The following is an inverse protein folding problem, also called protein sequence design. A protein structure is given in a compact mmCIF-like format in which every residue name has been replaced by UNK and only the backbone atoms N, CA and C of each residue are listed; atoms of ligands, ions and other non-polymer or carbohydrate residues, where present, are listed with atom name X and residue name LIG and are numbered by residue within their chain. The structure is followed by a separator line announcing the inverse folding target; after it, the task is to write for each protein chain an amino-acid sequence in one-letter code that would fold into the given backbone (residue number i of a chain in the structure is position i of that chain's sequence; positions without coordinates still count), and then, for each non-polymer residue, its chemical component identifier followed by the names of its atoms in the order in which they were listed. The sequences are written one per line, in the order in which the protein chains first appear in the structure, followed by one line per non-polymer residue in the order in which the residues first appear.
data_IF_640459935056
#
_entry.id   IF_640459935056
#
_cell.length_a   1.000
_cell.length_b   1.000
_cell.length_c   1.000
_cell.angle_alpha   90.00
_cell.angle_beta   90.00
_cell.angle_gamma   90.00
#
_symmetry.space_group_name_H-M   'P 1'
#
loop_
_entity.id
_entity.type
_entity.pdbx_description
1 polymer ?
#
# COMPACT_ATOMS: atom_id res chain seq x y z
N UNK A 1 -32.53 4.60 -11.42
CA UNK A 1 -32.67 2.81 -10.70
C UNK A 1 -32.31 2.87 -9.48
N UNK A 2 -32.76 1.99 -8.39
CA UNK A 2 -32.49 1.68 -6.91
C UNK A 2 -32.50 0.79 -7.10
N UNK A 3 -31.32 0.02 -6.62
CA UNK A 3 -30.82 -0.99 -6.65
C UNK A 3 -30.85 -1.47 -5.00
N UNK A 4 -31.27 -2.70 -4.47
CA UNK A 4 -31.25 -3.32 -3.39
C UNK A 4 -30.03 -4.39 -3.24
N UNK A 5 -29.21 -4.49 -2.74
CA UNK A 5 -28.24 -5.25 -2.42
C UNK A 5 -28.36 -6.04 -0.70
N UNK A 6 -28.69 -7.34 -0.59
CA UNK A 6 -28.23 -7.57 0.53
C UNK A 6 -27.32 -8.71 0.72
N UNK A 7 -26.24 -8.92 1.75
CA UNK A 7 -25.47 -9.32 1.86
C UNK A 7 -25.65 -10.44 2.76
N UNK A 8 -24.48 -11.45 2.89
CA UNK A 8 -25.02 -12.85 4.05
C UNK A 8 -25.03 -12.66 4.96
N UNK A 9 -24.59 -11.49 5.71
CA UNK A 9 -24.73 -11.38 7.06
C UNK A 9 -26.23 -10.05 7.72
N UNK A 10 -26.94 -10.09 6.43
CA UNK A 10 -28.46 -9.27 6.64
C UNK A 10 -28.32 -8.11 6.43
N UNK A 11 -26.98 -7.61 6.06
CA UNK A 11 -26.83 -5.86 5.50
C UNK A 11 -27.34 -5.30 4.51
N UNK A 12 -28.42 -4.48 4.57
CA UNK A 12 -29.15 -4.02 3.44
C UNK A 12 -28.60 -2.59 3.01
N UNK A 13 -28.10 -2.92 1.52
CA UNK A 13 -27.50 -1.97 0.63
C UNK A 13 -28.53 -0.87 -0.11
N UNK A 14 -28.05 0.33 -0.42
CA UNK A 14 -29.19 1.49 -0.79
C UNK A 14 -28.48 1.77 -1.55
N UNK A 15 -28.56 1.53 -2.85
CA UNK A 15 -28.04 1.90 -4.36
C UNK A 15 -28.89 3.64 -5.11
N UNK A 16 -28.62 4.74 -5.15
CA UNK A 16 -29.18 5.81 -5.75
C UNK A 16 -27.79 6.51 -6.91
N UNK A 17 -28.26 6.20 -7.76
CA UNK A 17 -27.60 6.65 -9.06
C UNK A 17 -27.27 7.82 -9.23
N UNK A 18 -27.80 9.12 -8.28
CA UNK A 18 -27.92 10.51 -8.74
C UNK A 18 -27.04 11.25 -7.50
N UNK A 19 -26.83 10.60 -6.39
CA UNK A 19 -26.54 11.34 -5.19
C UNK A 19 -25.33 10.48 -4.38
N UNK A 20 -24.77 9.65 -4.92
CA UNK A 20 -23.37 8.69 -4.39
C UNK A 20 -24.74 7.60 -3.17
N UNK A 21 -24.18 6.29 -3.46
CA UNK A 21 -24.74 5.16 -2.70
C UNK A 21 -24.45 5.36 -0.69
N UNK A 22 -24.91 5.70 -0.44
CA UNK A 22 -24.97 6.01 1.26
C UNK A 22 -25.18 4.43 2.09
N UNK A 23 -24.57 3.80 2.68
CA UNK A 23 -25.16 2.86 3.48
C UNK A 23 -25.37 3.03 4.50
N UNK A 24 -27.00 2.75 4.92
CA UNK A 24 -28.14 2.76 6.03
C UNK A 24 -28.06 1.22 6.68
N UNK A 25 -27.19 0.89 7.49
CA UNK A 25 -26.74 -0.28 8.42
C UNK A 25 -26.56 -0.36 9.47
N UNK A 26 -26.36 -1.74 10.38
CA UNK A 26 -25.16 -2.03 11.14
C UNK A 26 -24.15 -2.75 10.17
N UNK A 27 -23.12 -1.96 10.68
CA UNK A 27 -21.75 -2.32 9.83
C UNK A 27 -21.34 -3.63 10.47
N UNK A 28 -20.68 -4.38 9.78
CA UNK A 28 -20.54 -6.00 9.74
C UNK A 28 -19.00 -5.73 11.01
N UNK A 29 -19.26 -6.93 11.80
CA UNK A 29 -18.29 -6.91 12.69
C UNK A 29 -17.27 -6.85 12.11
N UNK A 30 -16.81 -7.78 11.14
CA UNK A 30 -16.00 -7.95 10.47
C UNK A 30 -16.07 -6.84 8.89
N UNK A 31 -14.87 -6.36 8.34
CA UNK A 31 -15.44 -5.72 6.88
C UNK A 31 -15.33 -6.62 5.97
N UNK A 32 -15.38 -6.73 4.81
CA UNK A 32 -14.92 -7.65 3.80
C UNK A 32 -14.02 -7.47 3.28
N UNK A 33 -13.27 -8.75 3.19
CA UNK A 33 -11.85 -8.37 2.65
C UNK A 33 -11.77 -8.73 0.66
N UNK A 34 -10.92 -7.77 0.02
CA UNK A 34 -11.21 -7.71 -1.39
C UNK A 34 -10.23 -8.00 -2.11
N UNK A 35 -10.01 -8.34 -3.09
CA UNK A 35 -8.58 -8.68 -3.54
C UNK A 35 -8.44 -7.90 -5.11
N UNK A 36 -8.35 -6.47 -4.40
CA UNK A 36 -8.15 -5.43 -5.51
C UNK A 36 -6.71 -4.82 -5.66
N UNK A 37 -6.00 -4.69 -6.51
CA UNK A 37 -4.90 -4.57 -7.14
C UNK A 37 -4.43 -2.57 -6.46
N UNK A 38 -4.26 -2.59 -5.41
CA UNK A 38 -3.59 -1.14 -4.58
C UNK A 38 -2.35 -0.11 -5.43
N UNK A 39 -1.63 -0.91 -6.65
CA UNK A 39 -0.35 -0.76 -7.51
C UNK A 39 -0.84 0.59 -8.50
N UNK A 40 0.12 1.45 -8.17
CA UNK A 40 0.27 2.58 -9.17
C UNK A 40 -0.84 3.58 -8.85
N UNK A 41 -0.59 4.81 -8.63
CA UNK A 41 -1.84 6.15 -8.76
C UNK A 41 -2.69 5.85 -9.52
N UNK A 42 -4.19 5.58 -9.54
CA UNK A 42 -5.75 5.64 -10.45
C UNK A 42 -5.46 7.25 -11.59
N UNK A 43 -6.09 7.06 -12.50
CA UNK A 43 -5.43 8.46 -13.14
C UNK A 43 -6.77 9.58 -12.60
N UNK A 44 -6.62 10.63 -12.18
CA UNK A 44 -7.86 11.02 -11.52
C UNK A 44 -7.21 12.57 -12.07
N UNK A 45 -8.41 13.98 -11.90
CA UNK A 45 -7.66 15.33 -11.43
C UNK A 45 -8.10 15.51 -10.32
N UNK A 46 -6.90 16.14 -9.79
CA UNK A 46 -7.64 17.37 -8.81
C UNK A 46 -8.91 18.30 -8.47
N UNK A 47 -9.62 18.21 -7.62
CA UNK A 47 -10.92 19.24 -7.10
C UNK A 47 -11.63 18.71 -8.75
N UNK A 48 -11.75 17.55 -9.48
CA UNK A 48 -12.13 17.13 -10.88
C UNK A 48 -13.29 16.33 -10.15
N UNK A 49 -13.56 15.41 -9.23
CA UNK A 49 -14.54 14.56 -8.71
C UNK A 49 -14.20 14.34 -7.32
N UNK A 50 -15.48 14.93 -6.31
CA UNK A 50 -15.24 14.11 -5.21
C UNK A 50 -14.92 12.79 -4.76
N UNK A 51 -13.71 12.06 -4.61
CA UNK A 51 -13.41 10.90 -4.11
C UNK A 51 -11.99 10.88 -3.31
N UNK A 52 -12.40 9.61 -2.85
CA UNK A 52 -10.88 9.38 -2.51
C UNK A 52 -9.94 8.56 -3.43
N UNK A 53 -8.98 8.22 -3.41
CA UNK A 53 -8.10 7.68 -4.77
C UNK A 53 -6.55 7.22 -3.30
N UNK A 54 -7.09 5.83 -3.68
CA UNK A 54 -5.14 4.57 -2.69
C UNK A 54 -4.55 4.49 -3.66
N UNK A 55 -3.77 4.16 -3.26
CA UNK A 55 -2.30 3.31 -4.53
C UNK A 55 -1.12 3.10 -2.88
N UNK A 56 -0.54 2.32 -3.68
CA UNK A 56 1.00 1.96 -3.44
C UNK A 56 1.81 2.15 -4.39
N UNK A 57 2.79 2.94 -4.26
CA UNK A 57 4.17 3.28 -5.02
C UNK A 57 5.14 1.70 -4.47
N UNK A 58 5.22 0.68 -6.03
CA UNK A 58 5.43 -0.39 -5.97
C UNK A 58 7.15 -0.27 -5.89
N UNK A 59 7.94 1.05 -6.23
CA UNK A 59 8.90 1.71 -6.23
C UNK A 59 9.68 1.63 -4.68
N UNK A 60 8.79 1.96 -3.52
CA UNK A 60 8.90 2.86 -2.73
C UNK A 60 8.03 1.82 -1.29
N UNK A 61 6.75 1.57 -1.82
CA UNK A 61 5.72 0.70 -0.61
C UNK A 61 5.42 1.84 0.29
N UNK A 62 5.57 2.96 -0.45
CA UNK A 62 4.67 3.93 0.06
C UNK A 62 3.53 3.96 -0.06
N UNK A 63 2.58 3.83 0.69
CA UNK A 63 0.64 3.91 0.46
C UNK A 63 0.37 5.65 0.42
N UNK A 64 -0.27 6.13 -0.54
CA UNK A 64 -0.67 7.32 -0.19
C UNK A 64 -2.57 7.36 -0.48
N UNK A 65 -3.13 8.15 -0.07
CA UNK A 65 -4.36 8.19 0.43
C UNK A 65 -4.35 9.81 -0.06
N UNK A 66 -5.13 10.07 -1.34
CA UNK A 66 -5.69 11.20 -1.93
C UNK A 66 -7.24 11.48 -1.64
N UNK A 67 -7.99 13.18 -1.33
CA UNK A 67 -9.06 12.67 -1.39
C UNK A 67 -8.94 14.02 -2.36
N UNK A 68 -9.88 14.20 -3.47
CA UNK A 68 -10.50 15.62 -4.08
C UNK A 68 -11.85 16.10 -4.31
N UNK A 69 -11.83 17.13 -3.98
CA UNK A 69 -12.96 18.08 -4.08
C UNK A 69 -13.73 17.67 -5.40
N UNK A 70 -15.08 18.36 -5.83
CA UNK A 70 -15.59 18.13 -7.07
C UNK A 70 -15.66 19.66 -7.64
N UNK A 71 -14.69 20.63 -7.57
CA UNK A 71 -14.15 22.11 -8.08
C UNK A 71 -15.69 23.34 -7.81
N UNK A 72 -15.90 22.49 -6.95
CA UNK A 72 -17.07 23.98 -6.50
C UNK A 72 -16.37 24.63 -5.12
N UNK A 73 -16.41 25.66 -5.51
CA UNK A 73 -15.65 26.63 -4.52
C UNK A 73 -16.71 26.82 -3.18
N UNK A 74 -18.07 26.86 -3.00
CA UNK A 74 -19.62 26.71 -2.34
C UNK A 74 -19.47 25.25 -2.07
N UNK A 75 -19.20 24.51 -2.10
CA UNK A 75 -19.52 22.99 -1.75
C UNK A 75 -18.15 22.52 -1.23
N UNK A 76 -18.04 22.32 -0.06
CA UNK A 76 -17.16 21.85 0.80
C UNK A 76 -17.28 20.88 1.23
N UNK A 77 -16.89 19.58 1.11
CA UNK A 77 -17.20 18.54 1.57
C UNK A 77 -16.01 18.01 2.73
N UNK A 78 -16.59 17.19 3.96
CA UNK A 78 -15.61 16.53 4.72
C UNK A 78 -15.62 15.21 4.43
N UNK A 79 -13.97 14.96 4.77
CA UNK A 79 -13.03 13.71 4.40
C UNK A 79 -12.69 13.12 5.50
N UNK A 80 -13.29 12.22 6.13
CA UNK A 80 -12.96 11.61 7.30
C UNK A 80 -12.76 10.00 7.81
N UNK A 81 -12.16 9.50 8.55
CA UNK A 81 -12.16 7.96 8.50
C UNK A 81 -10.81 7.53 9.27
N UNK A 82 -10.64 6.46 9.04
CA UNK A 82 -9.29 5.85 9.52
C UNK A 82 -9.01 4.71 8.49
N UNK A 83 -7.46 4.29 8.50
CA UNK A 83 -7.15 3.56 8.43
C UNK A 83 -6.03 2.86 9.29
N UNK A 84 -6.26 0.99 9.53
CA UNK A 84 -6.24 0.39 10.30
C UNK A 84 -5.25 -1.12 9.73
N UNK A 85 -3.90 -0.51 9.76
CA UNK A 85 -3.38 -2.02 9.65
C UNK A 85 -3.21 -3.40 11.14
N UNK A 86 -2.92 -4.03 10.04
CA UNK A 86 -2.42 -5.47 11.62
C UNK A 86 -1.22 -5.32 12.17
N UNK A 87 0.04 -4.12 11.45
CA UNK A 87 0.99 -4.05 12.03
C UNK A 87 0.95 -2.46 11.95
N UNK A 88 2.08 -2.31 13.01
CA UNK A 88 2.47 -0.79 13.18
C UNK A 88 2.36 0.48 11.77
N UNK A 89 2.06 1.41 11.80
CA UNK A 89 2.53 2.89 10.88
C UNK A 89 3.62 3.13 11.07
N UNK A 90 4.45 3.17 10.15
CA UNK A 90 6.10 3.89 10.78
C UNK A 90 6.11 5.15 10.60
N UNK A 91 5.54 6.18 9.45
CA UNK A 91 5.25 7.24 9.12
C UNK A 91 4.49 7.56 8.49
N UNK A 92 3.76 8.66 8.95
CA UNK A 92 2.81 9.57 7.73
C UNK A 92 3.16 10.88 7.86
N UNK A 93 2.96 11.49 6.43
CA UNK A 93 2.88 12.60 5.90
C UNK A 93 2.11 13.09 5.44
N UNK A 94 1.29 14.10 6.16
CA UNK A 94 0.29 14.92 5.07
C UNK A 94 0.88 16.17 4.09
N UNK A 95 0.18 16.20 3.05
CA UNK A 95 0.55 17.40 1.83
C UNK A 95 -0.79 18.34 1.60
N UNK A 96 -1.36 19.46 1.81
CA UNK A 96 -2.07 20.29 1.51
C UNK A 96 -2.94 20.43 2.27
N UNK A 97 -2.87 20.08 3.27
CA UNK A 97 -3.72 20.46 4.74
C UNK A 97 -3.54 21.76 4.95
N UNK A 98 -5.37 22.63 5.23
CA UNK A 98 -5.32 23.22 5.39
C UNK A 98 -5.86 23.98 6.78
N UNK A 99 -5.95 24.83 7.67
CA UNK A 99 -6.05 25.40 8.53
C UNK A 99 -7.51 24.33 8.99
N UNK A 100 -7.44 23.41 10.18
CA UNK A 100 -8.81 22.42 10.64
C UNK A 100 -8.72 21.34 10.30
N UNK A 101 -7.73 20.87 9.14
CA UNK A 101 -7.08 19.61 8.91
C UNK A 101 -6.51 18.88 9.89
N UNK A 102 -6.82 17.47 10.27
CA UNK A 102 -5.99 16.88 10.85
C UNK A 102 -5.13 15.76 10.43
N UNK A 103 -4.18 14.65 11.00
CA UNK A 103 -4.14 13.37 10.85
C UNK A 103 -3.47 12.94 12.07
N UNK A 104 -3.80 11.91 12.23
CA UNK A 104 -2.99 11.50 13.85
C UNK A 104 -2.89 10.00 13.60
N UNK A 105 -1.48 9.52 14.02
CA UNK A 105 -1.38 7.91 13.93
C UNK A 105 -0.74 7.68 15.26
N UNK A 106 -1.61 6.62 15.76
CA UNK A 106 -1.85 6.11 16.93
C UNK A 106 -1.21 4.68 16.74
N UNK A 107 0.05 4.15 16.85
CA UNK A 107 0.06 2.48 16.59
C UNK A 107 0.40 2.04 14.95
N UNK A 108 -0.95 1.08 14.82
CA UNK A 108 -1.30 0.83 13.10
C UNK A 108 -2.15 1.91 13.13
N UNK A 109 -3.08 1.94 13.75
CA UNK A 109 -3.71 3.11 13.20
C UNK A 109 -3.74 4.41 12.72
N UNK A 110 -4.04 4.85 11.25
CA UNK A 110 -4.18 6.28 11.35
C UNK A 110 -5.07 6.88 10.93
N UNK A 111 -5.55 8.52 11.48
CA UNK A 111 -6.79 8.91 11.84
C UNK A 111 -7.12 10.01 11.06
N UNK A 112 -8.06 10.54 9.72
CA UNK A 112 -7.87 11.82 8.99
C UNK A 112 -9.51 12.44 9.31
N UNK A 113 -9.32 13.79 9.26
CA UNK A 113 -10.52 14.50 9.57
C UNK A 113 -10.00 16.19 8.78
N UNK A 114 -10.26 16.23 7.21
CA UNK A 114 -9.89 17.10 6.58
C UNK A 114 -11.38 17.91 5.78
N UNK A 115 -11.21 19.29 5.41
CA UNK A 115 -12.14 19.72 4.48
C UNK A 115 -11.96 20.02 2.87
N UNK A 116 -12.11 19.70 2.09
CA UNK A 116 -11.19 20.27 0.74
C UNK A 116 -12.94 20.41 -0.22
N UNK A 117 -12.71 20.92 -0.87
CA UNK A 117 -13.92 21.58 -2.04
C UNK A 117 -13.51 21.64 -3.43
N UNK A 118 -11.82 21.81 -3.83
CA UNK A 118 -11.19 22.63 -5.10
C UNK A 118 -9.60 22.13 -5.65
N UNK A 119 -9.56 21.59 -4.80
CA UNK A 119 -8.26 20.94 -5.06
C UNK A 119 -8.15 19.56 -4.36
N UNK A 120 -7.16 19.08 -3.73
CA UNK A 120 -7.12 17.80 -3.05
C UNK A 120 -6.46 18.04 -2.06
N UNK A 121 -6.07 17.01 -0.95
CA UNK A 121 -4.51 16.91 0.10
C UNK A 121 -4.44 15.05 -0.13
N UNK A 122 -3.39 15.19 0.21
CA UNK A 122 -2.46 13.75 0.04
C UNK A 122 -2.22 13.42 1.38
N UNK A 123 -2.41 12.44 2.35
CA UNK A 123 -1.75 11.60 3.37
C UNK A 123 -0.69 10.54 2.63
N UNK A 124 0.78 10.44 2.75
CA UNK A 124 1.65 9.58 2.24
C UNK A 124 1.72 8.90 3.39
N UNK A 125 2.05 7.49 3.49
CA UNK A 125 2.57 6.67 4.67
C UNK A 125 3.12 5.24 4.12
N UNK A 126 3.83 4.45 5.60
CA UNK A 126 4.70 3.30 5.52
C UNK A 126 4.07 2.49 6.16
N UNK A 127 4.02 1.12 5.90
CA UNK A 127 3.53 0.38 6.84
C UNK A 127 4.97 -0.80 6.99
N UNK A 128 4.29 -1.06 8.64
CA UNK A 128 5.55 -1.98 8.67
C UNK A 128 5.05 -3.40 7.95
N UNK A 129 6.50 -4.07 7.14
CA UNK A 129 6.52 -4.93 6.64
C UNK A 129 5.81 -6.41 7.33
N UNK A 130 5.61 -6.78 8.40
CA UNK A 130 4.69 -7.85 8.85
C UNK A 130 3.47 -7.51 8.41
N UNK A 131 2.86 -6.33 8.40
CA UNK A 131 1.30 -5.85 8.08
C UNK A 131 0.60 -6.63 6.98
N UNK A 132 -0.41 -7.73 7.45
CA UNK A 132 -0.94 -8.79 6.06
C UNK A 132 -2.35 -8.26 6.12
N UNK A 133 -2.96 -7.22 6.64
CA UNK A 133 -4.07 -6.70 6.47
C UNK A 133 -4.26 -5.34 6.30
N UNK A 134 -4.96 -4.49 5.59
CA UNK A 134 -4.87 -3.59 5.76
C UNK A 134 -6.48 -2.81 5.77
N UNK A 135 -7.42 -2.04 6.66
CA UNK A 135 -9.03 -1.98 6.52
C UNK A 135 -8.87 -0.33 6.72
N UNK A 136 -10.14 0.07 5.99
CA UNK A 136 -10.17 1.36 5.25
C UNK A 136 -12.01 1.47 5.56
N UNK A 137 -12.23 2.77 6.42
CA UNK A 137 -12.88 2.99 7.32
C UNK A 137 -13.15 4.58 6.77
N UNK A 138 -13.66 4.55 5.35
CA UNK A 138 -13.26 6.29 4.99
C UNK A 138 -14.81 6.53 5.04
N UNK A 139 -15.29 7.90 4.82
CA UNK A 139 -16.44 8.58 5.09
C UNK A 139 -16.09 10.19 4.11
N UNK A 140 -17.46 10.23 3.64
CA UNK A 140 -16.84 11.88 2.27
C UNK A 140 -18.78 11.99 3.50
N UNK A 141 -18.90 13.58 3.77
CA UNK A 141 -19.91 13.99 4.48
C UNK A 141 -20.93 13.57 5.44
N UNK A 142 -19.98 12.09 5.90
CA UNK A 142 -20.33 11.89 7.35
C UNK A 142 -21.03 10.56 6.68
N UNK A 143 -20.88 9.90 4.94
CA UNK A 143 -21.96 8.84 4.80
C UNK A 143 -20.12 8.10 4.58
N UNK A 144 -20.84 6.83 3.72
CA UNK A 144 -19.58 5.43 3.50
C UNK A 144 -20.38 5.85 1.53
N UNK A 145 -18.91 6.14 1.04
CA UNK A 145 -19.50 6.08 -0.34
C UNK A 145 -18.29 5.24 -1.19
N UNK A 146 -18.73 3.95 -1.04
CA UNK A 146 -17.39 3.08 -1.90
C UNK A 146 -17.67 3.49 -3.07
N UNK A 147 -18.29 3.73 -4.03
CA UNK A 147 -17.52 4.00 -5.16
C UNK A 147 -17.51 5.44 -5.70
N UNK A 148 -16.84 6.08 -4.59
CA UNK A 148 -16.22 7.09 -4.16
C UNK A 148 -14.70 7.11 -3.60
N UNK A 149 -14.44 6.03 -3.69
CA UNK A 149 -12.89 4.94 -3.65
C UNK A 149 -12.58 4.20 -4.33
N UNK A 150 -11.40 5.33 -5.22
CA UNK A 150 -10.61 4.27 -6.51
C UNK A 150 -9.45 3.75 -5.95
N UNK A 151 -9.36 2.77 -6.02
CA UNK A 151 -8.28 2.11 -5.81
C UNK A 151 -6.79 1.70 -7.11
N UNK A 152 -5.73 1.77 -6.94
CA UNK A 152 -5.00 1.42 -7.98
C UNK A 152 -5.06 2.41 -9.29
N UNK A 153 -3.88 1.61 -9.68
CA UNK A 153 -3.89 2.71 -11.20
C UNK A 153 -4.83 1.97 -12.18
N UNK A 154 -5.92 0.74 -11.80
CA UNK A 154 -7.16 0.59 -12.66
C UNK A 154 -8.73 1.60 -12.27
N UNK A 155 -8.38 2.05 -10.95
CA UNK A 155 -9.11 2.93 -10.53
C UNK A 155 -10.45 1.87 -10.19
N UNK A 156 -9.98 1.25 -9.57
CA UNK A 156 -10.96 -0.36 -9.09
C UNK A 156 -12.33 0.09 -7.59
N UNK A 157 -13.28 0.47 -7.62
CA UNK A 157 -14.43 0.49 -7.00
C UNK A 157 -14.76 -0.25 -5.98
N UNK A 158 -14.40 -0.43 -5.01
CA UNK A 158 -14.51 -1.29 -4.03
C UNK A 158 -16.44 -1.65 -4.09
N UNK A 159 -16.94 -2.61 -3.70
CA UNK A 159 -18.56 -2.84 -3.81
C UNK A 159 -19.10 -2.29 -2.35
N UNK A 160 -18.46 -1.97 -1.55
CA UNK A 160 -18.77 -1.70 0.35
C UNK A 160 -17.85 -0.75 0.88
N UNK A 161 -18.02 -0.18 1.81
CA UNK A 161 -17.17 0.15 2.46
C UNK A 161 -17.93 0.37 4.33
N UNK A 162 -16.99 0.21 5.32
CA UNK A 162 -15.32 -0.11 5.12
C UNK A 162 -15.29 -1.45 4.45
N UNK A 163 -13.71 -1.54 4.31
CA UNK A 163 -13.70 -2.69 3.66
C UNK A 163 -11.91 -3.13 4.02
N UNK A 164 -11.51 -4.22 3.78
CA UNK A 164 -9.88 -4.85 3.97
C UNK A 164 -9.42 -5.02 2.56
N UNK A 165 -8.15 -4.76 2.54
CA UNK A 165 -7.28 -4.37 1.33
C UNK A 165 -5.93 -5.69 2.40
N UNK A 166 -5.30 -6.75 1.11
CA UNK A 166 -3.93 -7.57 1.66
C UNK A 166 -3.21 -6.35 1.28
N UNK A 167 -2.63 -5.94 1.88
CA UNK A 167 -1.23 -5.04 1.18
C UNK A 167 -0.47 -5.76 0.51
N UNK A 168 0.06 -5.31 -0.96
CA UNK A 168 0.96 -5.81 -1.61
C UNK A 168 2.56 -6.23 -0.65
N UNK A 169 3.22 -7.17 -0.27
CA UNK A 169 4.03 -7.69 0.15
C UNK A 169 5.45 -7.38 -1.02
N UNK A 170 6.56 -7.18 -0.57
CA UNK A 170 7.72 -7.29 -1.51
C UNK A 170 8.08 -8.58 -1.66
N UNK A 171 8.11 -9.27 -3.15
CA UNK A 171 8.48 -11.02 -3.32
C UNK A 171 9.89 -11.08 -2.12
N UNK A 172 10.26 -11.97 -1.68
CA UNK A 172 11.59 -12.34 -1.13
C UNK A 172 13.01 -12.43 -2.20
N UNK A 173 13.36 -12.69 -2.51
CA UNK A 173 14.52 -12.63 -3.20
C UNK A 173 15.15 -13.91 -3.03
N UNK A 174 15.01 -14.38 -4.27
CA UNK A 174 15.72 -15.80 -4.36
C UNK A 174 17.21 -16.14 -5.31
N UNK A 175 17.84 -16.90 -3.81
CA UNK A 175 18.93 -17.15 -4.60
C UNK A 175 19.16 -18.50 -4.95
N UNK A 176 19.66 -18.47 -5.79
CA UNK A 176 20.24 -19.69 -6.58
C UNK A 176 22.22 -19.75 -6.39
N UNK A 177 22.42 -20.97 -6.08
CA UNK A 177 24.25 -21.02 -5.18
C UNK A 177 24.39 -22.27 -6.31
N UNK A 178 25.10 -21.90 -7.29
CA UNK A 178 25.85 -23.23 -7.76
C UNK A 178 27.60 -23.27 -7.40
N UNK A 179 27.70 -24.39 -6.89
CA UNK A 179 29.69 -24.62 -6.94
C UNK A 179 29.79 -25.85 -7.94
N UNK A 180 31.26 -25.30 -7.94
CA UNK A 180 32.07 -26.47 -8.99
C UNK A 180 31.77 -27.67 -8.03
N UNK A 181 31.37 -28.98 -8.50
CA UNK A 181 31.86 -30.34 -7.86
C UNK A 181 31.92 -31.35 -8.73
N UNK A 182 32.53 -32.42 -8.68
CA UNK A 182 33.86 -32.30 -7.26
C UNK A 182 35.19 -31.65 -7.51
N UNK A 183 35.56 -30.80 -5.77
CA UNK A 183 36.98 -30.15 -5.90
C UNK A 183 37.81 -31.37 -5.05
N UNK A 184 39.31 -30.67 -5.00
CA UNK A 184 40.08 -31.89 -4.66
C UNK A 184 40.77 -30.96 -3.81
N UNK A 185 41.65 -31.59 -3.07
CA UNK A 185 42.26 -30.52 -2.41
C UNK A 185 43.42 -29.52 -2.78
N UNK A 186 43.94 -28.78 -3.15
CA UNK A 186 44.32 -27.48 -3.63
C UNK A 186 43.76 -27.05 -4.85
N UNK A 187 42.53 -27.19 -5.29
CA UNK A 187 41.73 -26.80 -6.09
C UNK A 187 41.14 -25.30 -5.91
N UNK A 188 40.96 -24.51 -6.97
CA UNK A 188 40.48 -23.28 -6.58
C UNK A 188 38.65 -23.62 -6.49
N UNK A 189 37.79 -23.20 -5.31
CA UNK A 189 36.83 -23.09 -5.63
C UNK A 189 35.61 -21.78 -6.77
N UNK A 190 34.98 -21.98 -7.19
CA UNK A 190 34.26 -20.90 -7.79
C UNK A 190 32.84 -21.31 -7.23
N UNK A 191 32.32 -20.47 -6.18
CA UNK A 191 30.85 -20.03 -6.27
C UNK A 191 30.22 -18.94 -6.90
N UNK A 192 29.27 -19.33 -7.75
CA UNK A 192 28.44 -18.64 -8.32
C UNK A 192 27.36 -18.49 -8.05
N UNK A 193 26.71 -17.18 -7.92
CA UNK A 193 25.46 -16.81 -7.09
C UNK A 193 24.38 -16.02 -8.11
N UNK A 194 22.69 -16.29 -8.47
CA UNK A 194 22.47 -15.47 -9.25
C UNK A 194 20.88 -15.23 -7.95
N UNK A 195 20.86 -13.75 -7.95
CA UNK A 195 19.93 -14.00 -7.49
C UNK A 195 19.13 -12.79 -7.95
N UNK A 196 17.62 -13.15 -7.79
CA UNK A 196 16.35 -12.88 -8.69
C UNK A 196 15.62 -12.17 -7.89
N UNK A 197 15.74 -10.96 -7.41
CA UNK A 197 14.16 -10.47 -6.88
C UNK A 197 13.50 -9.08 -7.97
N UNK A 198 12.28 -8.69 -8.59
CA UNK A 198 12.11 -8.34 -9.29
C UNK A 198 11.15 -7.11 -8.68
N UNK A 199 11.37 -6.83 -7.42
CA UNK A 199 10.33 -5.45 -6.58
C UNK A 199 11.18 -4.94 -5.55
N UNK A 200 12.85 -5.08 -5.66
CA UNK A 200 13.47 -4.84 -4.62
C UNK A 200 14.44 -3.42 -5.24
N UNK A 201 13.58 -2.46 -5.08
CA UNK A 201 13.51 -0.38 -5.84
C UNK A 201 15.24 -0.05 -4.65
N UNK A 202 16.00 -1.01 -3.91
CA UNK A 202 16.96 -0.45 -3.14
C UNK A 202 18.10 -1.46 -3.43
N UNK A 203 18.10 -2.61 -4.13
CA UNK A 203 19.08 -3.18 -4.42
C UNK A 203 19.57 -4.12 -3.34
N UNK A 204 20.76 -5.12 -3.05
CA UNK A 204 20.96 -6.20 -2.63
C UNK A 204 22.40 -5.84 -1.95
N UNK A 205 21.83 -6.38 -0.22
CA UNK A 205 23.42 -6.75 -0.01
C UNK A 205 23.91 -7.81 0.19
N UNK A 206 24.93 -8.50 -0.59
CA UNK A 206 24.78 -9.95 -0.94
C UNK A 206 26.22 -10.49 0.17
N UNK A 207 26.02 -11.34 1.67
CA UNK A 207 26.95 -12.36 2.25
C UNK A 207 26.71 -13.47 1.95
N UNK A 208 28.49 -13.55 1.56
CA UNK A 208 29.02 -15.34 1.69
C UNK A 208 29.21 -15.77 3.30
N UNK A 209 28.92 -16.54 3.71
CA UNK A 209 29.27 -17.39 4.89
C UNK A 209 29.47 -18.65 4.51
N UNK A 210 30.65 -18.83 4.95
CA UNK A 210 31.44 -20.47 4.58
C UNK A 210 31.04 -21.10 6.17
N UNK A 211 29.87 -20.81 6.71
CA UNK A 211 29.47 -21.79 7.80
C UNK A 211 30.13 -21.74 9.05
N UNK A 212 31.60 -22.05 9.05
CA UNK A 212 32.07 -22.55 10.34
C UNK A 212 33.16 -21.25 10.71
N UNK A 213 33.10 -19.88 10.04
CA UNK A 213 33.24 -18.73 10.34
C UNK A 213 35.55 -18.58 10.37
N UNK A 214 35.92 -19.61 10.01
CA UNK A 214 37.06 -19.74 9.78
C UNK A 214 37.71 -19.01 8.41
N UNK A 215 37.81 -17.91 7.75
CA UNK A 215 38.84 -17.68 6.81
C UNK A 215 40.23 -17.87 7.52
N UNK A 216 40.69 -18.90 7.36
CA UNK A 216 42.34 -19.12 8.22
C UNK A 216 42.85 -18.54 6.08
N UNK A 217 43.70 -17.35 6.66
CA UNK A 217 44.16 -16.27 5.63
C UNK A 217 45.19 -17.69 4.57
N UNK A 218 44.77 -18.02 3.54
CA UNK A 218 45.71 -18.44 2.90
C UNK A 218 46.95 -17.32 2.63
N UNK A 219 47.84 -17.71 2.70
CA UNK A 219 49.08 -16.33 1.55
C UNK A 219 49.40 -17.08 0.93
N UNK A 220 48.58 -16.70 -0.07
CA UNK A 220 49.25 -16.25 -1.78
C UNK A 220 47.75 -15.57 -2.40
N UNK A 221 47.52 -14.28 -2.20
CA UNK A 221 46.69 -13.82 -3.47
C UNK A 221 45.46 -13.79 -4.05
N UNK A 222 44.79 -12.92 -2.98
CA UNK A 222 42.71 -12.85 -3.70
C UNK A 222 43.30 -11.65 -4.47
N UNK A 223 43.12 -11.74 -5.71
CA UNK A 223 42.85 -11.10 -6.98
C UNK A 223 41.35 -10.60 -6.79
N UNK A 224 40.98 -9.56 -6.59
CA UNK A 224 39.31 -8.46 -6.90
C UNK A 224 39.72 -8.11 -8.27
N UNK A 225 38.89 -8.99 -9.14
CA UNK A 225 38.55 -8.07 -10.45
C UNK A 225 37.49 -7.47 -10.57
N UNK A 226 37.83 -5.83 -10.25
CA UNK A 226 36.74 -4.82 -10.56
C UNK A 226 36.28 -4.97 -11.83
N UNK A 227 34.96 -4.87 -12.34
CA UNK A 227 34.29 -4.62 -13.87
C UNK A 227 35.50 -3.73 -14.51
N UNK A 228 35.92 -3.98 -15.68
CA UNK A 228 36.62 -3.19 -16.45
C UNK A 228 35.48 -2.85 -17.77
N UNK A 229 35.27 -1.97 -17.85
CA UNK A 229 34.90 -1.49 -19.73
C UNK A 229 33.31 -0.78 -19.73
#
# INVERSE_FOLDING_TARGET
MLDIAIDTNGGQWFATFDTGLTYHGTLPATPLLLDLDPRNSPDYTPGGAKSYYLWLDPDTYTWHLAWSGDGIPTNTHTFEGSIIATAPIITATATGFEGGDSLSVNGNTLTINATEAISQDIVSFVLDRSATQLTLDLKIDGAYRPFNIQIGQAGELPPTAPFRLVPPQPISPTVLVEAESPLEEGDFAFVTGILTDTDSPVGHQIAWDMGDGTLSQCSHHCHQRGPGG
#
